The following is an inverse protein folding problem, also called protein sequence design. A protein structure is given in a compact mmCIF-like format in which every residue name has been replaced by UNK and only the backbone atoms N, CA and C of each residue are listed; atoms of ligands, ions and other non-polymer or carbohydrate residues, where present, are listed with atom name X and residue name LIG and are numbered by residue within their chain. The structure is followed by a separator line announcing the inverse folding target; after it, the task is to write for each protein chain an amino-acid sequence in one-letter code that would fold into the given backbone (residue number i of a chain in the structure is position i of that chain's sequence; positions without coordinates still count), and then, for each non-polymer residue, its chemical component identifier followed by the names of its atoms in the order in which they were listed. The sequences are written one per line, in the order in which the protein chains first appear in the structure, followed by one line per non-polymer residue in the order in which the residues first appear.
data_IF_327984879797
#
_entry.id   IF_327984879797
#
_cell.length_a   1.000
_cell.length_b   1.000
_cell.length_c   1.000
_cell.angle_alpha   90.00
_cell.angle_beta   90.00
_cell.angle_gamma   90.00
#
_symmetry.space_group_name_H-M   'P 1'
#
loop_
_entity.id
_entity.type
_entity.pdbx_description
1 polymer ?
#
# COMPACT_ATOMS: atom_id res chain seq x y z
N UNK A 1 31.44 -44.10 -4.93
CA UNK A 1 30.47 -43.51 -5.84
C UNK A 1 30.55 -42.30 -5.03
N UNK A 2 30.97 -40.94 -5.84
CA UNK A 2 31.37 -39.47 -5.49
C UNK A 2 30.20 -38.82 -5.25
N UNK A 3 30.15 -37.98 -3.68
CA UNK A 3 28.91 -36.96 -3.95
C UNK A 3 29.05 -35.98 -5.19
N UNK A 4 27.81 -35.46 -5.50
CA UNK A 4 27.32 -34.31 -6.37
C UNK A 4 26.55 -34.08 -5.98
N UNK A 5 26.69 -32.72 -4.78
CA UNK A 5 26.12 -31.88 -4.59
C UNK A 5 25.36 -30.56 -5.90
N UNK A 6 24.60 -30.82 -6.54
CA UNK A 6 24.43 -29.96 -7.46
C UNK A 6 23.35 -28.89 -6.96
N UNK A 7 24.15 -27.91 -6.39
CA UNK A 7 23.66 -26.06 -6.17
C UNK A 7 23.05 -25.63 -6.59
N UNK A 8 21.76 -25.43 -7.08
CA UNK A 8 21.28 -24.65 -8.27
C UNK A 8 21.73 -23.09 -7.52
N UNK A 9 22.44 -22.22 -7.92
CA UNK A 9 22.89 -21.29 -8.16
C UNK A 9 21.68 -20.09 -8.59
N UNK A 10 21.49 -19.61 -7.75
CA UNK A 10 19.97 -18.54 -8.10
C UNK A 10 20.74 -17.43 -8.85
N UNK A 11 20.96 -17.66 -9.98
CA UNK A 11 20.78 -16.35 -11.10
C UNK A 11 20.15 -15.66 -10.91
N UNK A 12 19.94 -14.81 -9.95
CA UNK A 12 18.62 -13.37 -10.27
C UNK A 12 19.07 -12.62 -11.13
N UNK A 13 19.08 -12.92 -12.23
CA UNK A 13 19.05 -11.55 -13.14
C UNK A 13 18.89 -10.45 -12.51
N UNK A 14 19.60 -9.48 -12.01
CA UNK A 14 19.72 -8.09 -11.92
C UNK A 14 19.17 -7.45 -13.01
N UNK A 15 18.35 -7.15 -14.11
CA UNK A 15 17.91 -6.98 -14.69
C UNK A 15 17.52 -5.35 -14.70
N UNK A 16 18.38 -4.41 -14.79
CA UNK A 16 18.63 -3.00 -15.60
C UNK A 16 17.63 -1.99 -14.73
N UNK A 17 17.06 -2.19 -13.67
CA UNK A 17 16.44 -1.62 -12.83
C UNK A 17 17.82 -0.56 -12.23
N UNK A 18 18.07 1.19 -12.63
CA UNK A 18 19.46 1.12 -12.22
C UNK A 18 18.96 2.02 -10.34
N UNK A 19 20.00 1.50 -10.07
CA UNK A 19 19.84 2.21 -8.23
C UNK A 19 18.93 3.33 -7.92
N UNK A 20 19.08 4.25 -8.76
CA UNK A 20 18.32 5.49 -8.69
C UNK A 20 17.01 5.36 -8.92
N UNK A 21 16.18 4.42 -9.96
CA UNK A 21 14.78 3.97 -9.67
C UNK A 21 14.41 3.27 -8.44
N UNK A 22 15.19 2.89 -7.84
CA UNK A 22 14.79 2.37 -6.16
C UNK A 22 14.77 3.61 -5.23
N UNK A 23 15.67 4.72 -5.73
CA UNK A 23 15.60 5.96 -4.46
C UNK A 23 14.32 6.76 -4.37
N UNK A 24 14.02 6.98 -3.41
CA UNK A 24 13.05 8.40 -3.28
C UNK A 24 13.24 9.60 -3.71
N UNK A 25 13.03 10.45 -3.86
CA UNK A 25 13.19 11.85 -4.79
C UNK A 25 13.82 12.57 -3.32
N UNK A 26 15.48 12.58 -3.71
CA UNK A 26 16.05 13.36 -2.66
C UNK A 26 15.54 14.75 -2.31
N UNK A 27 15.02 15.12 -2.52
CA UNK A 27 14.60 16.92 -2.16
C UNK A 27 12.88 16.12 -1.21
N UNK A 28 12.24 15.20 -1.86
CA UNK A 28 11.19 14.79 -0.77
C UNK A 28 11.87 14.18 1.05
N UNK A 29 13.08 13.75 1.06
CA UNK A 29 13.78 13.16 2.30
C UNK A 29 13.92 14.50 2.94
N UNK A 30 14.72 15.23 2.03
CA UNK A 30 14.77 16.29 2.84
C UNK A 30 14.26 17.46 3.69
N UNK A 31 12.65 17.16 3.07
CA UNK A 31 11.99 17.79 3.58
C UNK A 31 11.42 17.12 4.55
N UNK A 32 10.94 16.25 4.49
CA UNK A 32 10.33 15.13 5.97
C UNK A 32 12.00 15.72 6.84
N UNK A 33 13.01 15.24 6.71
CA UNK A 33 13.89 15.27 7.72
C UNK A 33 14.14 16.62 8.42
N UNK A 34 13.57 18.01 7.64
CA UNK A 34 13.56 19.13 8.12
C UNK A 34 12.37 19.72 8.73
N UNK A 35 10.79 18.38 8.70
CA UNK A 35 9.94 19.14 9.70
C UNK A 35 10.44 18.79 11.00
N UNK A 36 11.13 17.63 11.38
CA UNK A 36 12.11 17.92 12.73
C UNK A 36 12.93 18.39 12.97
N UNK A 37 13.53 19.53 12.85
CA UNK A 37 14.59 20.36 13.26
C UNK A 37 13.74 21.95 13.34
N UNK A 38 14.54 22.21 14.05
CA UNK A 38 14.46 24.42 14.23
C UNK A 38 15.16 24.67 12.68
N UNK A 39 13.79 26.27 12.59
CA UNK A 39 13.90 26.66 10.84
C UNK A 39 14.77 26.41 10.33
N UNK A 40 16.00 27.04 11.08
CA UNK A 40 17.53 27.54 10.39
C UNK A 40 18.68 26.54 10.40
N UNK A 41 17.68 25.36 11.11
CA UNK A 41 19.22 24.62 10.70
C UNK A 41 19.41 24.00 9.30
N UNK A 42 20.34 23.36 8.77
CA UNK A 42 21.12 22.84 8.05
C UNK A 42 21.15 21.37 8.24
N UNK A 43 20.65 20.76 6.67
CA UNK A 43 21.07 19.36 6.53
C UNK A 43 22.11 19.02 5.52
N UNK A 44 23.34 18.55 5.26
CA UNK A 44 24.15 18.34 4.29
C UNK A 44 23.66 17.34 3.97
N UNK A 45 24.58 17.66 2.06
CA UNK A 45 24.04 16.50 0.85
C UNK A 45 24.14 15.13 1.91
N UNK A 46 25.53 14.81 2.31
CA UNK A 46 25.76 13.43 2.80
C UNK A 46 24.76 13.05 3.55
N UNK A 47 24.43 13.64 4.49
CA UNK A 47 23.07 13.07 5.17
C UNK A 47 21.68 12.82 4.54
N UNK A 48 21.29 13.98 3.67
CA UNK A 48 20.48 13.69 2.85
C UNK A 48 20.56 12.24 1.98
N UNK A 49 21.50 11.78 1.48
CA UNK A 49 21.99 10.69 0.56
C UNK A 49 21.87 9.46 1.28
N UNK A 50 22.64 9.70 2.94
CA UNK A 50 22.43 8.42 4.09
C UNK A 50 20.77 8.03 3.92
N UNK A 51 20.35 9.27 4.47
CA UNK A 51 18.71 8.86 4.84
C UNK A 51 17.60 8.59 3.40
N UNK A 52 18.40 8.79 2.33
CA UNK A 52 17.78 8.15 1.37
C UNK A 52 18.12 6.55 0.83
N UNK A 53 18.79 6.25 1.41
CA UNK A 53 19.46 5.05 1.21
C UNK A 53 18.81 3.95 2.71
N UNK A 54 18.75 4.57 3.42
CA UNK A 54 17.95 4.33 4.62
C UNK A 54 16.97 3.42 4.79
N UNK A 55 16.31 4.94 4.29
CA UNK A 55 14.38 4.88 3.75
C UNK A 55 13.82 3.65 2.67
N UNK A 56 15.31 3.66 1.65
CA UNK A 56 14.81 2.67 0.51
C UNK A 56 14.89 0.97 1.36
N UNK A 57 16.15 1.23 2.17
CA UNK A 57 16.27 0.19 2.59
C UNK A 57 15.39 -0.75 3.55
N UNK A 58 14.95 0.56 4.54
CA UNK A 58 13.63 0.73 5.25
C UNK A 58 12.11 -0.29 4.88
N UNK A 59 11.85 0.68 3.51
CA UNK A 59 10.54 -0.30 2.30
C UNK A 59 11.18 -2.00 2.28
N UNK A 60 12.19 -2.13 1.93
CA UNK A 60 13.01 -3.32 1.54
C UNK A 60 12.56 -4.28 2.62
N UNK A 61 13.04 -3.77 3.46
CA UNK A 61 12.93 -4.74 5.30
C UNK A 61 11.48 -4.97 5.43
N UNK A 62 10.70 -3.92 5.88
CA UNK A 62 8.95 -4.39 6.18
C UNK A 62 8.41 -5.19 5.46
N UNK A 63 8.67 -4.63 3.76
CA UNK A 63 8.46 -5.44 2.77
C UNK A 63 8.52 -6.70 2.72
N UNK A 64 9.92 -7.07 3.08
CA UNK A 64 10.25 -8.52 3.12
C UNK A 64 9.27 -9.19 4.32
N UNK A 65 9.64 -8.91 5.63
CA UNK A 65 9.13 -9.38 6.38
C UNK A 65 7.41 -9.57 6.58
N UNK A 66 6.97 -8.58 5.47
CA UNK A 66 5.19 -8.84 5.59
C UNK A 66 5.10 -9.65 4.63
N UNK A 67 6.00 -9.88 3.83
CA UNK A 67 6.28 -10.73 2.11
C UNK A 67 6.25 -11.98 2.62
N UNK A 68 7.19 -12.38 3.88
CA UNK A 68 7.21 -13.80 4.44
C UNK A 68 6.00 -14.56 4.91
N UNK A 69 5.25 -13.67 5.67
CA UNK A 69 4.22 -13.79 6.31
C UNK A 69 3.25 -14.18 5.88
N UNK A 70 2.74 -13.61 4.53
CA UNK A 70 2.08 -13.81 3.76
C UNK A 70 2.16 -14.94 2.61
N UNK A 71 3.55 -15.34 2.46
CA UNK A 71 3.79 -16.66 2.13
C UNK A 71 3.29 -17.48 2.87
N UNK A 72 3.85 -17.47 3.98
CA UNK A 72 3.63 -18.33 5.37
C UNK A 72 2.41 -18.85 5.36
N UNK A 73 1.38 -17.84 5.36
CA UNK A 73 -0.28 -18.36 5.52
C UNK A 73 -0.86 -18.87 3.93
N UNK A 74 -0.23 -19.30 2.72
CA UNK A 74 0.14 -19.20 1.57
C UNK A 74 -0.80 -18.54 1.18
N UNK A 75 -0.45 -17.12 1.03
CA UNK A 75 -1.63 -16.13 0.39
C UNK A 75 -0.15 -15.70 -0.66
N UNK A 76 -0.67 -14.99 -2.03
CA UNK A 76 0.05 -14.92 -3.05
C UNK A 76 0.26 -12.83 -2.80
N UNK A 77 -0.97 -12.53 -2.33
CA UNK A 77 -0.85 -11.20 -2.32
C UNK A 77 -0.97 -10.22 -0.89
N UNK A 78 0.35 -9.22 -0.82
CA UNK A 78 0.62 -8.85 0.64
C UNK A 78 -0.66 -7.46 0.61
N UNK A 79 -1.27 -7.54 1.60
CA UNK A 79 -2.61 -6.92 2.25
C UNK A 79 -1.62 -5.74 3.21
N UNK A 80 -2.79 -4.69 3.72
CA UNK A 80 -2.20 -3.89 4.80
C UNK A 80 -2.39 -4.23 5.88
N UNK A 81 -2.81 -5.61 6.37
CA UNK A 81 -2.68 -6.30 7.77
C UNK A 81 -1.33 -6.85 7.96
N UNK A 82 -1.32 -7.27 6.74
CA UNK A 82 1.06 -7.72 6.54
C UNK A 82 1.51 -6.78 7.16
N UNK A 83 1.28 -5.65 6.44
CA UNK A 83 2.47 -4.51 7.32
C UNK A 83 2.24 -4.00 8.44
N UNK A 84 0.78 -3.80 9.33
CA UNK A 84 0.97 -3.86 10.17
C UNK A 84 2.01 -4.54 11.43
N UNK A 85 1.64 -5.76 10.85
CA UNK A 85 1.91 -7.09 11.53
C UNK A 85 3.41 -7.04 11.51
N UNK A 86 4.37 -6.96 10.62
CA UNK A 86 5.32 -6.61 10.31
C UNK A 86 5.91 -5.37 11.02
N UNK A 87 5.54 -4.07 11.39
CA UNK A 87 5.86 -3.47 11.66
C UNK A 87 6.05 -3.91 13.53
N UNK A 88 5.18 -4.71 14.01
CA UNK A 88 5.61 -4.71 15.46
C UNK A 88 6.10 -6.11 15.55
N UNK A 89 6.01 -7.18 14.16
CA UNK A 89 7.26 -8.06 14.61
C UNK A 89 8.92 -7.59 14.43
N UNK A 90 8.88 -6.40 13.81
CA UNK A 90 10.34 -5.93 14.13
C UNK A 90 10.52 -4.67 14.87
N UNK A 91 9.71 -4.52 15.89
CA UNK A 91 9.66 -3.77 17.11
C UNK A 91 9.36 -2.33 17.13
N UNK A 92 8.75 -1.95 15.58
CA UNK A 92 8.38 -0.40 15.39
C UNK A 92 6.69 -0.65 15.78
N UNK A 93 6.36 -0.91 17.31
CA UNK A 93 5.35 -1.06 17.58
C UNK A 93 4.18 0.64 18.00
N UNK A 94 5.56 1.49 18.03
CA UNK A 94 4.98 3.19 18.31
C UNK A 94 3.98 3.52 16.89
N UNK A 95 4.63 3.10 15.31
CA UNK A 95 4.01 3.14 14.42
C UNK A 95 3.14 1.72 14.13
N UNK A 96 2.78 0.46 14.62
CA UNK A 96 2.28 -0.71 14.15
C UNK A 96 0.55 0.10 14.97
N UNK A 97 0.51 0.69 15.59
CA UNK A 97 -0.88 0.83 16.24
C UNK A 97 -1.50 2.15 15.30
N UNK A 98 -0.45 2.85 15.26
CA UNK A 98 -1.18 4.49 14.09
C UNK A 98 -1.47 3.28 12.87
N UNK A 99 -0.82 2.62 12.44
CA UNK A 99 -0.83 2.14 11.43
C UNK A 99 -2.18 1.24 10.78
N UNK A 100 -2.20 0.50 12.04
CA UNK A 100 -4.13 -0.10 12.27
C UNK A 100 -5.17 0.83 11.86
N UNK A 101 -4.95 1.69 12.72
CA UNK A 101 -5.90 2.96 12.62
C UNK A 101 -6.40 3.45 11.56
N UNK A 102 -5.27 3.97 10.91
CA UNK A 102 -5.35 4.09 9.56
C UNK A 102 -5.95 3.43 8.54
N UNK A 103 -5.71 1.95 8.57
CA UNK A 103 -5.96 1.03 7.79
C UNK A 103 -7.42 0.69 8.64
N UNK A 104 -7.95 0.94 9.22
CA UNK A 104 -9.31 0.58 9.45
C UNK A 104 -10.56 1.97 8.75
N UNK A 105 -9.75 3.12 9.32
CA UNK A 105 -10.43 4.25 8.34
C UNK A 105 -10.76 4.55 7.07
N UNK A 106 -9.21 3.99 6.65
CA UNK A 106 -9.35 3.64 4.87
C UNK A 106 -10.06 2.36 4.76
N UNK A 107 -10.54 1.62 5.00
CA UNK A 107 -11.47 0.43 4.87
C UNK A 107 -12.96 0.89 4.89
N UNK A 108 -13.06 2.09 5.43
CA UNK A 108 -14.39 2.81 6.14
C UNK A 108 -15.00 3.76 4.62
N UNK A 109 -13.89 4.02 4.50
CA UNK A 109 -13.76 5.18 3.51
C UNK A 109 -14.05 4.77 2.36
N UNK A 110 -13.27 3.87 1.92
CA UNK A 110 -13.70 3.13 0.62
C UNK A 110 -14.73 2.31 0.51
N UNK A 111 -15.73 1.80 1.41
CA UNK A 111 -16.76 1.39 1.74
C UNK A 111 -18.05 2.47 1.34
N UNK A 112 -17.90 3.85 1.86
CA UNK A 112 -18.72 4.91 1.66
C UNK A 112 -18.64 5.48 0.20
N UNK A 113 -17.24 4.95 -0.31
CA UNK A 113 -17.26 5.82 -1.74
C UNK A 113 -18.15 4.73 -2.58
N UNK A 114 -18.04 3.14 -2.21
CA UNK A 114 -18.52 2.36 -3.18
C UNK A 114 -20.22 2.44 -3.38
N UNK A 115 -20.45 2.71 -1.83
CA UNK A 115 -22.06 2.83 -1.44
C UNK A 115 -22.77 3.87 -2.19
N UNK A 116 -22.09 5.04 -2.19
CA UNK A 116 -22.62 6.39 -2.86
C UNK A 116 -22.63 6.33 -3.86
N UNK A 117 -21.58 5.90 -4.97
CA UNK A 117 -21.70 5.60 -5.96
C UNK A 117 -22.72 4.53 -6.99
N UNK A 118 -23.31 3.93 -5.95
CA UNK A 118 -24.57 2.73 -6.66
C UNK A 118 -25.74 3.13 -6.39
N UNK A 119 -26.13 4.26 -4.93
CA UNK A 119 -27.19 5.01 -4.99
C UNK A 119 -27.20 5.87 -6.00
N UNK A 120 -26.04 6.21 -6.93
CA UNK A 120 -26.48 7.82 -8.05
C UNK A 120 -26.85 6.67 -9.66
N UNK A 121 -27.08 5.34 -9.12
CA UNK A 121 -27.27 4.57 -10.54
C UNK A 121 -28.98 4.21 -10.35
N UNK A 122 -29.57 4.82 -9.53
CA UNK A 122 -31.06 3.84 -9.14
C UNK A 122 -31.77 4.94 -10.10
N UNK A 123 -32.34 4.66 -11.40
CA UNK A 123 -33.25 5.41 -11.89
C UNK A 123 -34.91 5.57 -11.62
N UNK A 124 -35.82 6.20 -11.07
CA UNK A 124 -36.92 5.87 -10.51
C UNK A 124 -38.02 5.64 -11.73
N UNK A 125 -38.18 3.83 -10.78
CA UNK A 125 -39.32 3.55 -12.25
C UNK A 125 -40.53 4.25 -11.91
N UNK A 126 -40.81 4.88 -12.94
CA UNK A 126 -41.94 5.49 -13.36
C UNK A 126 -43.31 4.08 -13.17
N UNK A 127 -44.23 4.31 -11.96
CA UNK A 127 -45.18 3.44 -11.66
C UNK A 127 -46.28 4.43 -13.08
N UNK A 128 -46.83 3.79 -14.51
CA UNK A 128 -47.54 4.19 -15.03
C UNK A 128 -49.07 3.67 -14.10
N UNK A 129 -49.71 4.93 -13.86
CA UNK A 129 -51.09 4.56 -13.00
C UNK A 129 -52.20 4.75 -13.91
N UNK A 130 -53.15 3.85 -14.11
CA UNK A 130 -54.49 3.32 -14.73
C UNK A 130 -55.07 5.11 -15.46
N UNK A 131 -55.57 5.00 -16.27
CA UNK A 131 -56.23 6.14 -17.21
C UNK A 131 -57.07 5.39 -18.09
N UNK A 132 -58.35 4.56 -17.45
CA UNK A 132 -59.85 4.40 -18.36
C UNK A 132 -60.00 5.45 -19.64
N UNK A 133 -60.49 4.25 -20.76
CA UNK A 133 -60.87 5.43 -21.66
C UNK A 133 -62.09 4.05 -22.33
N UNK A 134 -63.45 3.89 -21.84
CA UNK A 134 -64.30 2.74 -22.45
C UNK A 134 -64.35 3.90 -23.79
N UNK A 135 -64.68 3.43 -24.67
CA UNK A 135 -65.79 3.12 -25.59
C UNK A 135 -65.83 1.55 -26.47
N UNK A 136 -67.03 0.80 -26.71
CA UNK A 136 -67.88 0.71 -27.48
C UNK A 136 -67.92 1.23 -28.88
N UNK A 137 -68.58 0.54 -29.87
CA UNK A 137 -68.79 -0.81 -30.49
C UNK A 137 -68.39 -1.15 -32.35
N UNK A 138 -68.64 -2.61 -32.36
CA UNK A 138 -69.28 -2.79 -33.91
C UNK A 138 -69.35 -4.04 -33.62
#
# INVERSE_FOLDING_TARGET
MVDNVGGSSSNVDNSGIKEQDRLLPIANVGRIMKQILPPNAKISKESKETMQECVSEFISFVTSEASEKCRKERRKTVNGDDICWALGSLGFDDYAEPMRRYLHRYRELEVDRTTNQDRGNSTPEEKDHDHYSSYPPS
#
